data_IF_912427160373
#
_entry.id   IF_912427160373
#
_cell.length_a   1.000
_cell.length_b   1.000
_cell.length_c   1.000
_cell.angle_alpha   90.00
_cell.angle_beta   90.00
_cell.angle_gamma   90.00
#
_symmetry.space_group_name_H-M   'P 1'
#
loop_
_entity.id
_entity.type
_entity.pdbx_description
1 polymer ?
#
# COMPACT_ATOMS: atom_id res chain seq x y z
N UNK A 1 22.85 0.89 -11.88
CA UNK A 1 22.45 0.29 -10.69
C UNK A 1 21.84 0.26 -9.71
N UNK A 2 20.77 1.17 -9.60
CA UNK A 2 19.68 1.64 -8.64
C UNK A 2 18.01 1.77 -9.01
N UNK A 3 18.10 1.03 -9.88
CA UNK A 3 16.50 0.98 -10.00
C UNK A 3 15.56 -0.89 -9.57
N UNK A 4 16.28 -1.43 -9.50
CA UNK A 4 15.53 -2.49 -8.92
C UNK A 4 15.04 -2.45 -7.26
N UNK A 5 15.93 -1.11 -6.81
CA UNK A 5 16.09 -1.05 -5.26
C UNK A 5 14.31 0.10 -5.03
N UNK A 6 13.95 0.96 -6.06
CA UNK A 6 13.02 1.77 -6.46
C UNK A 6 11.70 0.99 -6.68
N UNK A 7 11.19 0.28 -7.44
CA UNK A 7 10.67 -0.95 -7.70
C UNK A 7 10.34 -2.00 -6.20
N UNK A 8 11.13 -2.17 -5.70
CA UNK A 8 11.15 -2.87 -4.72
C UNK A 8 10.57 -2.14 -3.23
N UNK A 9 11.00 -1.10 -3.23
CA UNK A 9 10.57 -0.47 -2.48
C UNK A 9 8.88 0.48 -2.45
N UNK A 10 8.74 0.38 -3.60
CA UNK A 10 7.28 0.41 -4.32
C UNK A 10 5.97 -0.59 -3.30
N UNK A 11 6.66 -1.69 -3.84
CA UNK A 11 5.94 -3.25 -3.79
C UNK A 11 5.95 -3.15 -2.57
N UNK A 12 6.98 -2.91 -1.23
CA UNK A 12 7.11 -3.10 -0.12
C UNK A 12 5.91 -1.73 0.46
N UNK A 13 5.99 -0.87 0.27
CA UNK A 13 5.06 0.41 0.42
C UNK A 13 3.61 -0.24 0.30
N UNK A 14 3.25 -0.63 -1.20
CA UNK A 14 1.84 -1.29 -1.28
C UNK A 14 1.29 -1.76 -0.27
N UNK A 15 2.36 -3.32 -0.24
CA UNK A 15 2.38 -4.44 1.13
C UNK A 15 1.83 -3.45 2.72
N UNK A 16 2.47 -2.19 2.78
CA UNK A 16 2.48 -1.27 4.47
C UNK A 16 0.98 -0.89 4.35
N UNK A 17 0.31 -0.35 3.03
CA UNK A 17 -0.66 0.13 2.54
C UNK A 17 -1.62 -0.68 3.25
N UNK A 18 -1.69 -2.10 2.71
CA UNK A 18 -2.75 -2.88 3.07
C UNK A 18 -2.84 -3.52 4.22
N UNK A 19 -1.60 -3.78 4.88
CA UNK A 19 -1.05 -3.80 6.12
C UNK A 19 -1.84 -2.68 7.36
N UNK A 20 -1.41 -1.66 6.96
CA UNK A 20 -2.63 -0.43 7.53
C UNK A 20 -4.08 -0.24 7.05
N UNK A 21 -4.43 -0.66 6.32
CA UNK A 21 -6.06 -0.72 5.75
C UNK A 21 -7.01 -2.47 6.83
N UNK A 22 -6.23 -3.51 6.76
CA UNK A 22 -6.76 -4.62 6.81
C UNK A 22 -6.09 -4.98 8.45
N UNK A 23 -5.03 -4.04 8.90
CA UNK A 23 -4.59 -4.82 9.95
C UNK A 23 -3.67 -6.05 9.84
N UNK A 24 -3.48 -6.35 8.64
CA UNK A 24 -2.92 -7.53 8.58
C UNK A 24 -2.83 -8.11 6.60
N UNK A 25 -1.49 -8.97 6.57
CA UNK A 25 -0.89 -9.27 5.34
C UNK A 25 -1.30 -10.80 5.09
N UNK A 26 -1.64 -11.45 3.87
CA UNK A 26 -2.13 -12.43 3.50
C UNK A 26 -1.65 -13.71 3.98
N UNK A 27 -0.03 -13.54 3.77
CA UNK A 27 1.22 -14.34 4.61
C UNK A 27 1.83 -14.42 6.13
N UNK A 28 0.58 -13.60 7.04
CA UNK A 28 1.21 -13.35 8.19
C UNK A 28 1.24 -14.50 8.81
N UNK A 29 2.36 -14.66 9.73
CA UNK A 29 2.66 -16.18 10.76
C UNK A 29 2.62 -17.45 9.27
N UNK A 30 3.44 -17.16 8.05
CA UNK A 30 3.85 -18.18 7.22
C UNK A 30 5.35 -18.28 7.38
N UNK A 31 5.95 -19.60 7.79
CA UNK A 31 7.19 -19.87 7.87
C UNK A 31 7.62 -19.15 6.44
N UNK A 32 9.43 -18.71 6.72
CA UNK A 32 9.99 -18.01 5.82
C UNK A 32 10.06 -18.74 4.37
N UNK A 33 10.54 -19.95 4.47
CA UNK A 33 11.01 -21.08 3.15
C UNK A 33 9.52 -20.54 2.31
N UNK A 34 8.29 -20.86 3.05
CA UNK A 34 7.28 -20.78 2.28
C UNK A 34 6.55 -19.42 1.99
N UNK A 35 7.49 -18.37 2.30
CA UNK A 35 6.81 -16.77 2.26
C UNK A 35 6.12 -16.63 0.65
N UNK A 36 7.50 -16.96 -0.12
CA UNK A 36 7.40 -16.39 -1.48
C UNK A 36 6.33 -17.20 -2.11
N UNK A 37 5.76 -18.52 -1.83
CA UNK A 37 5.04 -18.92 -2.08
C UNK A 37 3.25 -18.16 -1.41
N UNK A 38 3.37 -18.16 -0.41
CA UNK A 38 2.16 -17.30 0.04
C UNK A 38 1.72 -16.06 -0.31
N UNK A 39 2.88 -15.49 -0.88
CA UNK A 39 2.98 -13.81 -1.45
C UNK A 39 2.28 -13.93 -3.39
N UNK A 40 3.04 -15.29 -3.93
CA UNK A 40 2.18 -15.62 -5.05
C UNK A 40 1.17 -15.53 -4.75
N UNK A 41 0.43 -17.03 -4.47
CA UNK A 41 -0.79 -17.08 -3.83
C UNK A 41 -1.95 -15.91 -4.07
N UNK A 42 -1.59 -15.39 -3.13
CA UNK A 42 -2.54 -14.07 -2.82
C UNK A 42 -2.43 -13.11 -3.49
N UNK A 43 -1.15 -12.70 -4.27
CA UNK A 43 -1.63 -11.45 -5.61
C UNK A 43 -2.10 -12.66 -6.53
N UNK A 44 -2.06 -13.67 -7.14
CA UNK A 44 -2.51 -14.79 -8.07
C UNK A 44 -3.83 -14.80 -8.14
N UNK A 45 -4.61 -15.07 -6.91
CA UNK A 45 -5.68 -14.95 -6.52
C UNK A 45 -6.86 -13.77 -6.18
N UNK A 46 -5.83 -12.68 -6.38
CA UNK A 46 -6.50 -11.81 -6.12
C UNK A 46 -7.01 -11.16 -4.73
N UNK A 47 -6.33 -11.89 -3.51
CA UNK A 47 -7.38 -11.60 -2.66
C UNK A 47 -6.71 -11.05 -1.48
N UNK A 48 -4.67 -10.05 -1.81
CA UNK A 48 -4.58 -9.14 -1.34
C UNK A 48 -4.94 -7.88 -1.13
N UNK A 49 -5.64 -7.51 -2.38
CA UNK A 49 -6.45 -6.55 -2.24
C UNK A 49 -7.79 -6.60 -2.36
N UNK A 50 -8.70 -7.65 -1.93
CA UNK A 50 -10.40 -7.65 -1.90
C UNK A 50 -10.79 -6.63 -1.32
N UNK A 51 -10.15 -6.82 -0.32
CA UNK A 51 -10.91 -5.30 0.72
C UNK A 51 -10.65 -4.14 0.94
N UNK A 52 -9.47 -3.73 -0.05
CA UNK A 52 -8.63 -2.72 -0.54
C UNK A 52 -9.94 -1.86 -1.15
N UNK A 53 -9.20 -0.39 -1.41
CA UNK A 53 -9.29 0.84 -2.29
C UNK A 53 -8.83 0.61 -3.56
N UNK A 54 -10.04 -0.18 -4.52
CA UNK A 54 -9.57 -0.81 -5.84
C UNK A 54 -8.03 -0.12 -6.50
N UNK A 55 -7.85 1.09 -6.65
CA UNK A 55 -7.00 1.54 -6.77
C UNK A 55 -5.64 1.29 -6.68
N UNK A 56 -5.61 0.39 -5.17
CA UNK A 56 -4.57 -0.55 -4.63
C UNK A 56 -3.74 -1.58 -5.86
N UNK A 57 -4.92 -2.41 -6.15
CA UNK A 57 -4.74 -2.93 -7.29
C UNK A 57 -4.08 -2.79 -8.45
N UNK A 58 -4.70 -1.62 -8.87
CA UNK A 58 -4.32 -0.59 -10.14
C UNK A 58 -2.69 -0.66 -10.07
N UNK A 59 -2.37 0.39 -8.69
CA UNK A 59 -1.10 0.81 -8.19
C UNK A 59 -0.27 -0.64 -8.49
N UNK A 60 -0.33 -1.48 -8.00
CA UNK A 60 0.44 -2.67 -7.70
C UNK A 60 0.34 -3.20 -9.54
N UNK A 61 -0.35 -3.28 -10.24
CA UNK A 61 -0.09 -3.37 -11.66
C UNK A 61 1.31 -2.56 -12.16
N UNK A 62 0.98 -0.71 -12.16
CA UNK A 62 1.56 -0.41 -12.96
C UNK A 62 3.18 -0.59 -11.79
N UNK A 63 2.79 -0.78 -10.55
CA UNK A 63 4.47 -0.97 -9.91
C UNK A 63 5.26 -2.58 -10.68
N UNK A 64 4.15 -3.60 -10.85
CA UNK A 64 4.79 -4.66 -11.42
C UNK A 64 5.63 -4.74 -12.28
N UNK A 65 4.72 -4.08 -13.27
CA UNK A 65 5.02 -3.72 -14.96
C UNK A 65 6.36 -2.82 -14.64
N UNK A 66 7.10 -2.14 -13.78
CA UNK A 66 8.22 -1.49 -14.25
C UNK A 66 9.25 -2.47 -14.33
N UNK A 67 10.36 -2.44 -15.03
CA UNK A 67 11.24 -2.57 -15.65
C UNK A 67 12.65 -1.73 -14.75
N UNK A 68 13.76 -2.31 -14.90
CA UNK A 68 14.85 -1.66 -14.34
C UNK A 68 15.33 -0.76 -14.71
N UNK A 69 14.92 0.63 -16.40
CA UNK A 69 15.62 1.50 -16.57
C UNK A 69 14.19 1.96 -16.84
N UNK A 70 13.20 1.69 -16.33
CA UNK A 70 11.96 2.20 -16.31
C UNK A 70 12.25 3.71 -14.99
N UNK A 71 11.53 4.60 -16.01
CA UNK A 71 11.49 5.85 -15.22
C UNK A 71 9.70 5.98 -14.18
N UNK A 72 9.62 6.05 -13.07
CA UNK A 72 8.66 5.85 -12.15
C UNK A 72 8.08 7.49 -12.36
N UNK A 73 6.99 6.70 -12.66
CA UNK A 73 5.64 8.23 -13.00
C UNK A 73 5.03 8.50 -11.52
N UNK A 74 5.96 8.73 -10.53
CA UNK A 74 5.20 9.69 -9.19
C UNK A 74 3.83 10.31 -9.27
N UNK A 75 3.65 10.88 -10.06
CA UNK A 75 2.64 11.72 -10.50
C UNK A 75 1.59 10.78 -10.59
N UNK A 76 1.12 10.02 -11.60
CA UNK A 76 0.77 8.81 -11.83
C UNK A 76 0.53 7.98 -10.29
N UNK A 77 1.23 7.44 -9.80
CA UNK A 77 1.04 6.66 -8.32
C UNK A 77 0.48 7.35 -7.23
N UNK A 78 0.45 8.96 -7.16
CA UNK A 78 0.23 10.15 -6.37
C UNK A 78 -1.20 10.18 -6.68
N UNK A 79 -1.87 10.44 -8.14
CA UNK A 79 -3.08 10.66 -8.50
C UNK A 79 -4.42 9.09 -8.23
N UNK A 80 -3.47 8.28 -8.23
CA UNK A 80 -4.12 7.06 -7.86
C UNK A 80 -4.54 6.49 -6.56
N UNK A 81 -3.35 6.78 -5.47
CA UNK A 81 -3.32 7.07 -4.19
C UNK A 81 -4.59 8.03 -3.60
N UNK A 82 -4.86 9.29 -4.08
CA UNK A 82 -5.51 10.64 -4.33
C UNK A 82 -7.32 9.98 -4.63
N UNK A 83 -7.46 9.03 -5.40
CA UNK A 83 -8.58 8.48 -6.03
C UNK A 83 -8.65 7.87 -4.80
N UNK A 84 -7.74 6.53 -4.04
CA UNK A 84 -8.31 5.99 -3.09
C UNK A 84 -9.13 6.59 -1.86
N UNK A 85 -8.66 7.40 -1.16
CA UNK A 85 -9.14 7.85 -0.21
C UNK A 85 -10.02 9.15 -0.19
N UNK A 86 -10.12 9.44 -1.93
CA UNK A 86 -11.55 10.44 -1.79
C UNK A 86 -13.02 9.18 -2.48
N UNK A 87 -12.35 8.27 -2.51
CA UNK A 87 -13.12 7.00 -2.78
C UNK A 87 -13.84 6.25 -1.70
N UNK A 88 -13.11 6.36 -0.26
CA UNK A 88 -13.33 5.76 0.87
C UNK A 88 -13.86 6.89 1.82
N UNK A 89 -14.81 8.36 1.04
CA UNK A 89 -15.06 9.12 1.89
C UNK A 89 -14.22 10.22 2.76
N UNK A 90 -13.03 10.07 2.75
CA UNK A 90 -12.07 11.08 3.41
C UNK A 90 -12.43 12.70 2.64
N UNK A 91 -12.81 13.23 3.32
CA UNK A 91 -13.07 14.88 2.56
C UNK A 91 -11.94 16.03 2.34
N UNK A 92 -11.04 15.42 3.11
CA UNK A 92 -9.66 16.33 3.38
C UNK A 92 -8.58 15.43 3.73
N UNK A 93 -7.86 15.49 3.02
CA UNK A 93 -6.22 15.00 3.11
C UNK A 93 -5.50 15.67 4.41
N UNK A 94 -6.06 16.79 5.00
CA UNK A 94 -5.49 17.33 6.71
C UNK A 94 -7.11 17.02 7.61
N UNK A 95 -7.38 16.01 7.08
CA UNK A 95 -8.56 15.46 8.52
C UNK A 95 -7.93 14.47 9.61
N UNK A 96 -7.91 14.97 10.25
CA UNK A 96 -7.57 14.34 11.67
C UNK A 96 -6.43 12.44 11.22
N UNK A 97 -5.43 11.95 11.57
CA UNK A 97 -5.67 11.08 11.80
C UNK A 97 -5.88 10.16 13.09
N UNK A 98 -6.39 8.88 13.18
CA UNK A 98 -6.79 8.10 14.31
C UNK A 98 -6.65 8.08 15.49
N UNK A 99 -5.02 8.49 15.53
CA UNK A 99 -4.60 8.72 17.23
C UNK A 99 -4.48 9.84 17.49
N UNK A 100 -4.81 11.27 16.61
CA UNK A 100 -4.81 12.44 17.19
C UNK A 100 -6.28 12.52 18.03
N UNK A 101 -7.21 11.97 17.88
CA UNK A 101 -8.51 11.96 18.61
C UNK A 101 -7.95 11.39 20.01
N UNK A 102 -6.56 10.44 20.21
CA UNK A 102 -6.23 10.13 21.65
C UNK A 102 -5.21 10.88 22.37
N UNK A 103 -5.02 12.01 21.79
CA UNK A 103 -3.56 12.75 22.52
C UNK A 103 -4.58 13.95 23.10
N UNK A 104 -3.93 14.18 24.10
CA UNK A 104 -4.10 15.55 24.80
C UNK A 104 -3.85 16.63 23.98
N UNK A 105 -4.56 17.67 23.92
CA UNK A 105 -4.20 19.26 24.17
C UNK A 105 -2.51 19.46 24.59
N UNK A 106 -1.89 20.08 23.77
CA UNK A 106 -0.45 20.40 24.21
C UNK A 106 -0.87 21.59 25.35
N UNK A 107 -1.68 22.21 25.74
CA UNK A 107 -1.95 22.99 26.36
C UNK A 107 -2.29 22.08 28.17
N UNK A 108 -2.22 20.70 28.20
CA UNK A 108 -2.64 20.32 29.03
C UNK A 108 -1.73 18.78 29.53
N UNK A 109 -0.42 18.78 29.24
CA UNK A 109 0.64 18.34 29.08
C UNK A 109 2.18 18.85 30.18
#
# INVERSE_FOLDING_TARGET
MKTHLRRHDLEAGLYLLVEMTLGKLPWEGTPPDMMGSAKRSAITSQSLFSKCPPQYATLYTIVSCLGDNDKIDYGQLYSKLEDAWKSTGVGDIAAAYDWEAHMKPLEEQ
#
